data_IF_956717453520
#
_entry.id   IF_956717453520
#
_cell.length_a   1.000
_cell.length_b   1.000
_cell.length_c   1.000
_cell.angle_alpha   90.00
_cell.angle_beta   90.00
_cell.angle_gamma   90.00
#
_symmetry.space_group_name_H-M   'P 1'
#
loop_
_entity.id
_entity.type
_entity.pdbx_description
1 polymer ?
#
# COMPACT_ATOMS: atom_id res chain seq x y z
N UNK A 1 28.01 -44.47 -63.07
CA UNK A 1 26.93 -44.80 -61.68
C UNK A 1 27.33 -43.99 -60.49
N UNK A 2 28.72 -44.10 -60.05
CA UNK A 2 28.91 -43.49 -58.57
C UNK A 2 28.99 -42.15 -58.10
N UNK A 3 28.68 -41.22 -59.46
CA UNK A 3 29.08 -39.99 -59.36
C UNK A 3 27.27 -39.45 -59.49
N UNK A 4 26.82 -40.35 -60.19
CA UNK A 4 24.74 -39.87 -59.84
C UNK A 4 24.41 -39.98 -58.92
N UNK A 5 24.77 -41.04 -57.87
CA UNK A 5 23.91 -41.21 -56.68
C UNK A 5 24.56 -39.99 -55.51
N UNK A 6 25.69 -39.65 -55.55
CA UNK A 6 26.41 -38.60 -54.69
C UNK A 6 25.38 -37.60 -55.11
N UNK A 7 25.43 -36.95 -56.07
CA UNK A 7 24.26 -36.06 -56.56
C UNK A 7 22.88 -35.88 -55.67
N UNK A 8 21.88 -36.79 -56.37
CA UNK A 8 20.86 -36.91 -55.33
C UNK A 8 21.08 -37.09 -53.71
N UNK A 9 21.67 -38.13 -53.33
CA UNK A 9 21.89 -37.29 -51.91
C UNK A 9 21.79 -36.64 -51.47
N UNK A 10 23.09 -35.13 -51.95
CA UNK A 10 23.16 -34.35 -51.53
C UNK A 10 21.73 -33.56 -52.16
N UNK A 11 21.38 -33.64 -53.21
CA UNK A 11 20.28 -32.80 -53.19
C UNK A 11 19.07 -33.37 -52.41
N UNK A 12 18.91 -34.56 -52.10
CA UNK A 12 17.90 -34.63 -50.78
C UNK A 12 17.97 -34.14 -49.67
N UNK A 13 19.40 -33.56 -49.68
CA UNK A 13 19.81 -32.93 -48.03
C UNK A 13 19.85 -31.58 -47.89
N UNK A 14 19.56 -30.90 -49.03
CA UNK A 14 19.40 -29.81 -49.54
C UNK A 14 18.16 -29.86 -49.38
N UNK A 15 17.25 -30.12 -49.88
CA UNK A 15 15.94 -29.79 -49.59
C UNK A 15 15.01 -30.14 -48.52
N UNK A 16 15.15 -30.85 -47.34
CA UNK A 16 15.69 -31.59 -46.16
C UNK A 16 15.77 -30.41 -45.02
N UNK A 17 16.65 -28.92 -45.49
CA UNK A 17 16.80 -27.73 -44.78
C UNK A 17 16.01 -26.61 -44.87
N UNK A 18 14.69 -26.89 -45.85
CA UNK A 18 13.92 -26.03 -46.60
C UNK A 18 12.84 -26.01 -46.10
N UNK A 19 11.98 -26.75 -44.94
CA UNK A 19 11.14 -26.60 -44.29
C UNK A 19 10.96 -26.73 -42.96
N UNK A 20 11.50 -25.82 -42.50
CA UNK A 20 10.93 -25.24 -40.92
C UNK A 20 11.64 -23.67 -41.20
N UNK A 21 10.66 -23.17 -42.20
CA UNK A 21 9.83 -21.89 -41.59
C UNK A 21 8.81 -21.93 -40.02
N UNK A 22 10.00 -22.03 -39.18
CA UNK A 22 9.39 -21.51 -38.12
C UNK A 22 8.75 -19.93 -38.04
N UNK A 23 7.23 -20.06 -38.56
CA UNK A 23 6.38 -18.53 -38.31
C UNK A 23 6.23 -18.55 -36.50
N UNK A 24 7.45 -17.97 -36.58
CA UNK A 24 7.79 -16.95 -35.44
C UNK A 24 6.07 -16.12 -35.48
N UNK A 25 5.52 -16.59 -34.92
CA UNK A 25 4.19 -15.41 -34.34
C UNK A 25 5.07 -14.76 -33.94
N UNK A 26 5.06 -13.58 -34.33
CA UNK A 26 5.66 -12.25 -33.33
C UNK A 26 4.13 -11.97 -32.35
N UNK A 27 4.68 -11.82 -31.10
CA UNK A 27 3.41 -11.52 -30.00
C UNK A 27 3.21 -9.59 -30.91
N UNK A 28 1.60 -9.73 -30.61
CA UNK A 28 1.36 -8.25 -31.29
C UNK A 28 0.68 -7.54 -29.68
N UNK A 29 1.53 -6.58 -29.73
CA UNK A 29 1.23 -5.28 -28.45
C UNK A 29 1.64 -3.71 -29.21
N UNK A 30 0.08 -3.42 -28.91
CA UNK A 30 0.21 -2.12 -29.28
C UNK A 30 -0.96 -1.17 -28.64
N UNK A 31 -0.38 0.18 -28.29
CA UNK A 31 -1.23 0.73 -27.02
C UNK A 31 -1.76 2.32 -27.49
N UNK A 32 -2.85 2.78 -27.06
CA UNK A 32 -3.66 4.06 -27.41
C UNK A 32 -4.42 4.99 -26.48
N UNK A 33 -4.33 5.91 -26.64
CA UNK A 33 -3.21 6.83 -27.05
C UNK A 33 -1.91 6.26 -25.99
N UNK A 34 -1.05 6.93 -26.53
CA UNK A 34 0.97 6.53 -26.64
C UNK A 34 1.17 7.68 -25.34
N UNK A 35 0.67 8.64 -25.11
CA UNK A 35 0.52 9.77 -24.44
C UNK A 35 -1.00 10.46 -23.21
N UNK A 36 -0.67 10.34 -21.86
CA UNK A 36 -1.68 10.88 -21.12
C UNK A 36 -1.40 11.93 -20.69
N UNK A 37 -2.30 12.86 -20.45
CA UNK A 37 -1.72 14.58 -19.75
C UNK A 37 -2.64 14.82 -18.63
N UNK A 38 -2.12 14.68 -17.86
CA UNK A 38 -2.68 15.50 -16.40
C UNK A 38 -2.53 16.86 -16.03
N UNK A 39 -3.47 17.52 -15.70
CA UNK A 39 -3.09 18.87 -14.84
C UNK A 39 -2.45 18.55 -13.60
N UNK A 40 -2.21 19.59 -12.59
CA UNK A 40 -1.53 19.41 -11.63
C UNK A 40 -2.25 19.16 -10.36
N UNK A 41 -3.69 18.86 -11.09
CA UNK A 41 -4.42 18.64 -9.88
C UNK A 41 -4.52 17.15 -9.82
N UNK A 42 -4.37 16.53 -10.73
CA UNK A 42 -3.80 14.64 -10.76
C UNK A 42 -5.77 14.83 -11.65
N UNK A 43 -5.56 13.25 -11.68
CA UNK A 43 -7.21 12.86 -12.27
C UNK A 43 -7.01 11.06 -12.70
N UNK A 44 -7.78 10.91 -13.34
CA UNK A 44 -7.82 9.72 -13.95
C UNK A 44 -8.12 9.65 -15.58
N UNK A 45 -7.35 8.98 -16.19
CA UNK A 45 -7.32 8.64 -17.79
C UNK A 45 -7.57 7.41 -17.81
N UNK A 46 -7.68 6.86 -19.39
CA UNK A 46 -7.51 5.44 -20.08
C UNK A 46 -6.80 5.33 -21.11
N UNK A 47 -5.90 4.69 -20.90
CA UNK A 47 -5.10 4.42 -22.78
C UNK A 47 -6.03 2.29 -22.88
N UNK A 48 -5.83 2.05 -24.15
CA UNK A 48 -6.33 0.85 -24.55
C UNK A 48 -5.26 0.07 -25.23
N UNK A 49 -5.06 -1.14 -24.93
CA UNK A 49 -3.98 -2.09 -25.15
C UNK A 49 -4.40 -2.99 -26.38
N UNK A 50 -4.37 -3.39 -27.19
CA UNK A 50 -4.29 -4.17 -28.02
C UNK A 50 -3.05 -5.20 -27.83
N UNK A 51 -3.78 -6.71 -27.76
CA UNK A 51 -2.65 -7.74 -27.97
C UNK A 51 -3.16 -9.35 -28.00
N UNK A 52 -2.15 -10.11 -28.77
CA UNK A 52 -2.61 -11.33 -28.53
C UNK A 52 -1.99 -12.09 -27.88
N UNK A 53 -1.36 -11.85 -26.87
CA UNK A 53 -0.53 -12.55 -25.93
C UNK A 53 -1.14 -12.20 -24.50
N UNK A 54 -0.58 -12.17 -23.52
CA UNK A 54 -0.03 -11.90 -22.04
C UNK A 54 0.57 -10.64 -22.05
N UNK A 55 0.39 -9.36 -21.15
CA UNK A 55 1.15 -8.18 -21.02
C UNK A 55 0.98 -7.42 -19.55
N UNK A 56 2.21 -7.27 -19.47
CA UNK A 56 2.23 -6.10 -17.96
C UNK A 56 2.42 -4.78 -17.81
N UNK A 57 2.11 -4.53 -17.26
CA UNK A 57 2.47 -2.73 -17.10
C UNK A 57 3.57 -2.76 -16.05
N UNK A 58 4.55 -1.88 -15.82
CA UNK A 58 5.60 -1.60 -14.99
C UNK A 58 5.92 -0.16 -14.88
N UNK A 59 5.51 0.40 -14.07
CA UNK A 59 5.83 2.08 -13.44
C UNK A 59 6.46 2.03 -11.94
N UNK A 60 7.29 3.17 -12.19
CA UNK A 60 8.68 3.40 -11.63
C UNK A 60 8.01 4.62 -10.45
N UNK A 61 7.00 4.99 -10.94
CA UNK A 61 6.53 6.06 -9.86
C UNK A 61 5.61 5.71 -8.59
N UNK A 62 5.29 6.25 -7.84
CA UNK A 62 4.49 6.43 -6.74
C UNK A 62 3.15 7.08 -6.74
N UNK A 63 2.92 8.06 -7.20
CA UNK A 63 2.04 9.08 -7.80
C UNK A 63 1.31 8.64 -8.66
N UNK A 64 1.26 7.69 -9.50
CA UNK A 64 0.45 6.58 -9.91
C UNK A 64 0.02 5.55 -9.82
N UNK A 65 -1.04 5.55 -10.08
CA UNK A 65 -2.20 4.47 -9.91
C UNK A 65 -2.41 3.84 -11.34
N UNK A 66 -2.34 2.10 -11.21
CA UNK A 66 -2.93 1.71 -12.49
C UNK A 66 -3.54 0.20 -12.59
N UNK A 67 -4.81 0.31 -13.22
CA UNK A 67 -5.54 -0.77 -13.25
C UNK A 67 -6.68 -1.13 -14.28
N UNK A 68 -6.11 -2.53 -15.07
CA UNK A 68 -4.94 -3.30 -14.41
C UNK A 68 -4.06 -3.46 -14.42
N UNK A 69 -2.98 -3.81 -14.23
CA UNK A 69 -1.37 -3.76 -13.96
C UNK A 69 -0.52 -5.10 -15.41
N UNK A 70 -1.40 -5.96 -15.20
CA UNK A 70 -1.20 -7.12 -16.47
C UNK A 70 -2.59 -7.63 -16.69
N UNK A 71 -2.25 -8.05 -17.84
CA UNK A 71 -3.79 -9.06 -19.08
C UNK A 71 -3.73 -9.62 -19.79
N UNK A 72 -4.27 -10.33 -20.29
CA UNK A 72 -4.44 -10.73 -21.75
C UNK A 72 -5.42 -10.36 -22.57
N UNK A 73 -4.85 -10.72 -23.84
CA UNK A 73 -5.69 -10.09 -24.99
C UNK A 73 -5.74 -8.63 -24.87
N UNK A 74 -6.95 -7.94 -25.77
CA UNK A 74 -7.02 -6.50 -25.74
C UNK A 74 -8.01 -5.89 -24.18
N UNK A 75 -7.50 -4.90 -23.86
CA UNK A 75 -7.87 -4.42 -22.66
C UNK A 75 -8.12 -2.41 -22.50
N UNK A 76 -8.87 -2.54 -21.95
CA UNK A 76 -8.75 -0.88 -20.96
C UNK A 76 -7.85 -0.71 -20.04
N UNK A 77 -7.22 0.46 -19.61
CA UNK A 77 -6.33 0.45 -18.45
C UNK A 77 -6.36 1.50 -18.11
N UNK A 78 -6.92 2.06 -16.64
CA UNK A 78 -6.97 3.14 -16.39
C UNK A 78 -5.77 3.48 -15.51
N UNK A 79 -5.20 4.92 -15.43
CA UNK A 79 -4.34 5.31 -15.32
C UNK A 79 -4.63 6.56 -14.35
N UNK A 80 -4.70 6.54 -13.08
CA UNK A 80 -4.41 7.48 -12.32
C UNK A 80 -3.06 8.03 -11.44
N UNK A 81 -3.15 9.76 -11.50
CA UNK A 81 -2.12 10.09 -10.93
C UNK A 81 -2.42 11.27 -9.91
N UNK A 82 -1.86 11.16 -8.98
CA UNK A 82 -2.16 12.30 -7.90
C UNK A 82 -1.60 13.55 -8.04
N UNK A 83 -2.30 14.52 -6.99
CA UNK A 83 -2.16 15.47 -7.07
C UNK A 83 -1.01 16.00 -7.01
N UNK A 84 -0.15 16.78 -7.67
CA UNK A 84 1.29 17.36 -7.28
C UNK A 84 1.72 18.53 -6.74
N UNK A 85 2.84 18.70 -6.20
CA UNK A 85 3.03 19.80 -5.58
C UNK A 85 4.29 19.98 -6.41
N UNK A 86 4.58 19.34 -7.07
CA UNK A 86 5.90 19.97 -8.07
C UNK A 86 5.82 21.09 -8.49
N UNK A 87 6.84 22.25 -8.69
CA UNK A 87 6.71 23.21 -9.75
C UNK A 87 6.98 22.92 -10.89
N UNK A 88 7.21 21.93 -11.70
CA UNK A 88 7.86 21.86 -12.69
C UNK A 88 6.74 20.57 -13.29
N UNK A 89 6.73 20.29 -14.36
CA UNK A 89 5.83 19.58 -14.94
C UNK A 89 6.82 18.34 -14.84
N UNK A 90 6.44 16.76 -14.83
CA UNK A 90 6.84 15.87 -14.54
C UNK A 90 6.04 14.68 -15.94
N UNK A 91 7.33 13.75 -16.11
CA UNK A 91 7.01 13.28 -17.20
C UNK A 91 7.43 11.93 -17.34
N UNK A 92 6.45 10.58 -16.91
CA UNK A 92 7.07 9.12 -16.38
C UNK A 92 6.22 8.59 -17.60
N UNK A 93 7.35 7.17 -18.25
CA UNK A 93 6.94 6.65 -18.72
C UNK A 93 6.60 4.98 -18.07
N UNK A 94 5.32 4.64 -18.55
CA UNK A 94 4.71 3.21 -18.05
C UNK A 94 5.35 2.38 -19.11
N UNK A 95 6.11 1.10 -18.93
CA UNK A 95 6.52 0.32 -19.97
C UNK A 95 5.32 -1.04 -20.27
N UNK A 96 4.65 -1.24 -21.28
CA UNK A 96 3.81 -2.17 -21.88
C UNK A 96 5.12 -3.19 -22.05
N UNK A 97 4.85 -4.53 -21.65
CA UNK A 97 5.97 -5.69 -22.24
C UNK A 97 4.79 -6.88 -22.21
N UNK A 98 5.01 -7.40 -23.13
CA UNK A 98 4.30 -9.13 -23.52
C UNK A 98 5.50 -10.00 -22.46
N UNK A 99 4.89 -11.45 -21.67
CA UNK A 99 5.07 -12.03 -20.69
C UNK A 99 6.50 -12.25 -21.20
N UNK A 100 7.08 -12.78 -22.56
CA UNK A 100 8.26 -13.01 -22.64
C UNK A 100 9.08 -11.96 -22.48
N UNK A 101 8.92 -10.84 -22.58
CA UNK A 101 9.16 -9.66 -22.96
C UNK A 101 10.17 -9.45 -24.43
N UNK A 102 9.17 -10.03 -25.15
CA UNK A 102 9.72 -9.49 -26.72
C UNK A 102 9.05 -8.93 -27.11
N UNK A 103 8.07 -8.28 -26.65
CA UNK A 103 7.29 -6.86 -27.52
C UNK A 103 7.22 -6.24 -25.96
N UNK A 104 7.71 -4.73 -26.54
CA UNK A 104 7.74 -3.14 -25.40
C UNK A 104 6.79 -2.13 -25.98
N UNK A 105 5.99 -1.21 -25.39
CA UNK A 105 5.50 -0.39 -25.31
C UNK A 105 5.62 0.67 -24.67
N UNK A 106 5.69 1.66 -25.03
CA UNK A 106 6.29 3.14 -23.56
C UNK A 106 4.46 3.77 -23.96
N UNK A 107 3.84 4.08 -22.79
CA UNK A 107 2.76 5.49 -22.45
C UNK A 107 3.37 6.05 -21.84
N UNK A 108 3.84 7.57 -22.29
CA UNK A 108 3.98 8.50 -21.79
C UNK A 108 3.25 9.26 -21.12
N UNK A 109 3.27 9.43 -19.94
CA UNK A 109 2.28 9.97 -18.58
C UNK A 109 2.70 11.49 -18.46
N UNK A 110 2.20 12.74 -18.86
CA UNK A 110 2.34 14.25 -18.37
C UNK A 110 1.99 14.18 -17.58
N UNK A 111 2.27 14.84 -16.23
CA UNK A 111 1.65 15.97 -14.84
C UNK A 111 2.35 17.15 -15.42
N UNK A 112 1.10 18.14 -15.42
CA UNK A 112 1.57 19.40 -15.65
C UNK A 112 2.12 19.98 -13.91
N UNK A 113 3.15 20.82 -13.79
CA UNK A 113 3.51 21.60 -12.79
C UNK A 113 2.84 22.41 -12.46
N UNK A 114 2.74 22.60 -11.10
CA UNK A 114 1.91 23.99 -10.32
C UNK A 114 2.21 25.84 -10.80
N UNK A 115 3.22 25.39 -11.60
CA UNK A 115 4.03 26.88 -11.76
C UNK A 115 3.50 27.70 -12.70
N UNK A 116 2.17 27.72 -13.19
CA UNK A 116 1.76 28.70 -13.84
C UNK A 116 1.06 29.94 -13.34
N UNK A 117 1.41 29.59 -11.71
CA UNK A 117 0.84 30.53 -10.92
C UNK A 117 2.06 31.44 -9.83
N UNK A 118 2.78 29.97 -9.66
CA UNK A 118 3.99 30.38 -8.71
C UNK A 118 3.33 29.94 -7.52
N UNK A 119 2.17 29.79 -7.60
CA UNK A 119 1.36 29.67 -5.73
C UNK A 119 0.91 27.80 -5.49
N UNK A 120 1.65 27.42 -4.45
CA UNK A 120 1.03 26.33 -4.08
C UNK A 120 0.41 26.37 -2.70
N UNK A 121 -0.89 25.54 -3.15
CA UNK A 121 -1.96 24.61 -1.91
C UNK A 121 -1.88 24.00 -2.06
N UNK A 122 -1.54 22.72 -1.42
CA UNK A 122 -2.45 21.21 -1.51
C UNK A 122 -1.96 20.04 -0.06
N UNK A 123 -2.28 19.29 -0.17
CA UNK A 123 -2.46 18.21 0.46
C UNK A 123 -2.01 16.68 0.30
N UNK A 124 -0.95 16.04 0.48
CA UNK A 124 -0.51 15.57 0.47
C UNK A 124 -0.48 13.91 1.08
N UNK A 125 -1.37 14.03 2.09
CA UNK A 125 -2.36 12.74 2.99
C UNK A 125 -3.23 13.24 2.84
N UNK A 126 -4.25 12.06 3.01
CA UNK A 126 -5.24 11.79 3.65
C UNK A 126 -6.80 12.79 3.01
N UNK A 127 -6.28 11.86 1.73
CA UNK A 127 -7.67 12.76 0.95
C UNK A 127 -8.87 12.46 1.19
N UNK A 128 -9.35 12.15 1.90
CA UNK A 128 -10.30 11.28 2.71
C UNK A 128 -10.19 11.17 4.23
N UNK A 129 -10.87 11.69 5.51
CA UNK A 129 -10.41 11.63 6.54
C UNK A 129 -11.77 10.71 7.28
N UNK A 130 -11.28 9.73 8.09
CA UNK A 130 -12.41 8.92 9.14
C UNK A 130 -11.62 9.15 10.25
N UNK A 131 -12.66 9.76 11.52
CA UNK A 131 -12.68 9.41 12.88
C UNK A 131 -13.31 8.39 13.20
N UNK A 132 -12.66 7.69 14.36
CA UNK A 132 -13.38 7.06 14.91
C UNK A 132 -15.17 7.55 15.80
N UNK A 133 -15.30 7.02 16.33
CA UNK A 133 -16.98 7.67 16.88
C UNK A 133 -16.73 8.18 18.35
N UNK A 134 -15.62 7.89 18.82
CA UNK A 134 -15.35 8.35 20.10
C UNK A 134 -14.60 10.01 20.00
N UNK A 135 -15.15 10.72 21.34
CA UNK A 135 -14.47 11.97 21.09
C UNK A 135 -13.26 12.36 21.24
N UNK A 136 -12.40 13.28 20.23
CA UNK A 136 -11.36 13.50 20.61
C UNK A 136 -10.26 12.49 19.53
N UNK A 137 -10.85 11.52 18.78
CA UNK A 137 -10.70 10.79 17.65
C UNK A 137 -9.41 11.35 16.65
N UNK A 138 -8.08 10.90 16.39
CA UNK A 138 -7.27 12.18 15.67
C UNK A 138 -6.80 11.33 14.67
N UNK A 139 -6.63 12.81 13.97
CA UNK A 139 -5.57 12.06 12.58
C UNK A 139 -5.05 13.54 12.24
N UNK A 140 -4.69 13.62 11.09
CA UNK A 140 -3.38 15.04 10.52
C UNK A 140 -3.90 15.06 8.86
N UNK A 141 -3.51 16.15 9.01
CA UNK A 141 -3.17 16.97 7.18
C UNK A 141 -2.35 17.17 7.25
N UNK A 142 -1.56 17.01 6.14
CA UNK A 142 -0.01 17.71 5.64
C UNK A 142 -0.76 18.52 4.28
N UNK A 143 -0.42 19.78 4.79
CA UNK A 143 -0.74 20.89 4.23
C UNK A 143 0.59 21.66 3.31
N UNK A 144 0.87 21.52 1.81
CA UNK A 144 2.51 22.00 1.61
C UNK A 144 1.69 23.30 0.53
N UNK A 145 2.27 24.17 1.41
CA UNK A 145 1.85 26.04 0.68
C UNK A 145 2.59 26.43 0.89
N UNK A 146 2.79 27.70 -0.16
CA UNK A 146 3.74 29.00 -0.42
C UNK A 146 2.84 30.44 -0.13
N UNK A 147 1.51 30.01 0.28
CA UNK A 147 0.41 31.13 0.43
C UNK A 147 -0.28 31.01 0.96
N UNK A 148 -0.60 32.31 1.89
CA UNK A 148 -1.69 32.21 3.11
C UNK A 148 -2.90 31.23 2.45
N UNK A 149 -3.71 30.51 3.71
CA UNK A 149 -4.81 29.90 3.17
C UNK A 149 -6.01 30.07 4.57
N UNK A 150 -7.22 29.59 4.42
CA UNK A 150 -7.89 29.32 4.83
C UNK A 150 -8.33 27.83 5.49
N UNK A 151 -8.85 27.78 6.09
CA UNK A 151 -9.32 26.48 6.43
C UNK A 151 -10.98 26.17 7.10
N UNK A 152 -12.11 26.36 6.53
CA UNK A 152 -13.36 26.44 6.68
C UNK A 152 -14.35 24.62 6.94
N UNK A 153 -15.02 24.50 8.09
CA UNK A 153 -15.36 23.23 7.62
C UNK A 153 -16.47 22.94 9.03
N UNK A 154 -17.40 21.34 9.24
CA UNK A 154 -17.79 21.47 10.37
C UNK A 154 -17.94 21.99 11.99
N UNK A 155 -18.01 22.18 12.56
CA UNK A 155 -18.35 22.35 14.17
C UNK A 155 -17.38 21.47 14.68
N UNK A 156 -18.02 20.10 14.53
CA UNK A 156 -17.48 19.01 14.70
C UNK A 156 -16.37 18.47 14.63
N UNK A 157 -15.61 19.02 14.15
CA UNK A 157 -14.05 19.11 13.81
C UNK A 157 -13.34 19.93 14.40
N UNK A 158 -11.80 20.09 15.07
CA UNK A 158 -11.54 20.65 15.69
C UNK A 158 -9.85 20.56 14.66
N UNK A 159 -9.10 21.72 14.90
CA UNK A 159 -8.05 21.86 13.92
C UNK A 159 -6.96 22.45 14.90
N UNK A 160 -5.19 21.81 15.12
CA UNK A 160 -4.40 22.40 16.58
C UNK A 160 -3.92 23.42 15.94
N UNK A 161 -4.07 24.67 16.56
CA UNK A 161 -3.63 25.57 16.31
C UNK A 161 -2.44 25.94 17.00
N UNK A 162 -1.81 27.33 17.23
CA UNK A 162 -0.50 27.70 18.29
C UNK A 162 -1.60 28.34 19.33
N UNK A 163 -2.88 28.12 19.64
CA UNK A 163 -3.61 28.12 20.70
C UNK A 163 -4.18 27.05 21.15
N UNK A 164 -4.25 26.01 20.78
CA UNK A 164 -4.54 24.61 20.92
C UNK A 164 -5.90 23.92 20.02
N UNK A 165 -6.56 23.47 20.29
CA UNK A 165 -7.41 22.58 19.28
C UNK A 165 -8.38 24.00 19.43
N UNK A 166 -9.22 24.31 18.23
CA UNK A 166 -10.26 25.51 17.58
C UNK A 166 -10.62 24.53 16.81
N UNK A 167 -12.31 25.08 17.09
CA UNK A 167 -13.67 24.39 16.44
C UNK A 167 -13.37 24.74 14.81
N UNK A 168 -13.47 24.10 13.65
CA UNK A 168 -13.59 24.89 12.80
C UNK A 168 -15.64 25.15 12.60
N UNK A 169 -14.94 26.09 11.59
CA UNK A 169 -16.73 26.91 11.41
C UNK A 169 -16.67 27.29 9.74
N UNK A 170 -17.74 27.83 9.29
CA UNK A 170 -18.02 27.44 8.03
C UNK A 170 -18.02 29.33 7.43
N UNK A 171 -18.11 29.74 8.83
CA UNK A 171 -18.55 31.19 8.37
C UNK A 171 -17.27 32.19 8.98
N UNK A 172 -16.05 30.99 10.46
CA UNK A 172 -14.95 31.79 10.31
C UNK A 172 -13.79 30.98 10.15
N UNK A 173 -13.18 31.57 9.40
CA UNK A 173 -11.99 30.30 8.61
C UNK A 173 -11.28 30.27 10.31
N UNK A 174 -10.16 29.36 10.31
CA UNK A 174 -8.94 29.22 10.81
C UNK A 174 -7.93 29.52 9.44
N UNK A 175 -7.09 30.62 10.25
CA UNK A 175 -5.71 30.64 8.92
C UNK A 175 -5.02 30.17 8.92
N UNK A 176 -3.90 30.29 8.36
CA UNK A 176 -2.73 29.56 7.96
C UNK A 176 -1.56 30.20 7.08
N UNK A 177 -0.72 29.92 7.06
CA UNK A 177 0.52 30.43 6.20
C UNK A 177 1.96 29.19 5.98
N UNK A 178 2.61 28.74 5.06
CA UNK A 178 3.33 28.27 4.58
C UNK A 178 2.93 26.63 4.90
N UNK A 179 4.00 25.88 4.59
CA UNK A 179 3.79 24.30 5.18
C UNK A 179 3.90 23.74 6.50
N UNK A 180 2.70 22.70 6.78
CA UNK A 180 2.68 22.19 8.37
C UNK A 180 1.90 21.25 8.25
N UNK A 181 2.13 20.08 8.84
CA UNK A 181 1.63 18.50 9.39
C UNK A 181 0.74 19.47 10.57
N UNK A 182 -0.88 19.34 10.29
CA UNK A 182 -1.83 19.79 11.23
C UNK A 182 -2.75 18.77 11.41
N UNK A 183 -2.48 18.81 13.25
CA UNK A 183 -3.40 17.60 13.73
C UNK A 183 -5.12 17.95 13.66
N UNK A 184 -6.05 17.06 13.52
CA UNK A 184 -7.02 17.65 13.58
C UNK A 184 -8.02 16.45 14.50
N UNK A 185 -9.42 16.46 14.89
CA UNK A 185 -9.61 15.87 15.67
C UNK A 185 -11.20 16.02 15.75
N UNK A 186 -12.02 14.74 16.26
CA UNK A 186 -13.45 15.42 16.43
C UNK A 186 -13.78 15.88 17.42
N UNK A 187 -14.51 16.59 17.83
CA UNK A 187 -14.45 17.76 19.02
C UNK A 187 -15.43 16.79 19.94
N UNK A 188 -16.48 15.87 19.60
CA UNK A 188 -17.27 15.32 20.08
C UNK A 188 -17.42 13.90 19.58
N UNK A 189 -17.98 13.00 20.50
CA UNK A 189 -18.39 12.01 20.19
C UNK A 189 -20.00 11.70 19.11
N UNK A 190 -19.70 10.83 18.00
CA UNK A 190 -21.02 10.29 17.27
C UNK A 190 -21.64 9.52 18.22
N UNK A 191 -22.79 9.59 18.67
CA UNK A 191 -23.82 8.75 19.43
C UNK A 191 -25.05 8.10 18.59
N UNK A 192 -25.10 8.85 16.82
CA UNK A 192 -25.59 8.31 16.13
C UNK A 192 -25.36 7.09 15.84
N UNK A 193 -26.18 6.52 15.00
CA UNK A 193 -26.36 4.62 14.57
C UNK A 193 -25.70 5.11 13.07
N UNK A 194 -26.06 6.23 12.57
CA UNK A 194 -25.19 6.62 11.26
C UNK A 194 -23.72 7.20 11.52
N UNK A 195 -23.14 7.14 10.08
CA UNK A 195 -22.02 8.16 10.43
C UNK A 195 -21.94 9.77 10.02
N UNK A 196 -21.20 10.35 10.52
CA UNK A 196 -21.60 11.87 10.62
C UNK A 196 -20.25 12.23 9.62
N UNK A 197 -21.14 12.95 8.18
CA UNK A 197 -20.03 13.11 7.08
C UNK A 197 -20.36 14.67 6.73
N UNK A 198 -19.19 15.41 6.43
CA UNK A 198 -18.77 16.56 5.85
C UNK A 198 -17.70 16.72 4.93
N UNK A 199 -17.31 18.31 4.77
CA UNK A 199 -16.30 18.58 3.93
C UNK A 199 -15.46 19.66 4.93
N UNK A 200 -14.64 19.62 5.20
CA UNK A 200 -13.16 20.62 5.56
C UNK A 200 -12.84 21.14 4.03
N UNK A 201 -12.94 22.44 4.03
CA UNK A 201 -12.64 23.52 2.89
C UNK A 201 -11.09 23.87 3.09
N UNK A 202 -10.47 23.79 2.44
CA UNK A 202 -9.10 24.44 2.39
C UNK A 202 -8.86 25.32 0.84
N UNK A 203 -8.70 26.84 1.02
CA UNK A 203 -8.56 27.56 0.12
C UNK A 203 -7.34 28.85 0.12
N UNK A 204 -6.79 29.16 -1.15
CA UNK A 204 -6.07 30.72 -0.77
C UNK A 204 -6.67 31.53 0.02
N UNK A 205 -6.34 32.31 1.09
CA UNK A 205 -6.84 33.16 2.00
C UNK A 205 -7.21 34.01 1.29
N UNK A 206 -8.38 35.08 1.37
CA UNK A 206 -9.02 36.43 0.98
C UNK A 206 -9.61 36.14 -0.85
N UNK A 207 -8.71 35.18 -1.72
CA UNK A 207 -9.78 34.98 -3.05
C UNK A 207 -10.26 33.46 -3.39
N UNK A 208 -10.03 32.93 -2.29
CA UNK A 208 -11.20 31.36 -2.01
C UNK A 208 -10.36 30.31 -3.31
N UNK A 209 -9.48 31.12 -4.09
CA UNK A 209 -8.88 30.49 -5.20
C UNK A 209 -8.06 28.87 -4.68
N UNK A 210 -7.43 28.11 -5.52
CA UNK A 210 -6.97 26.83 -5.21
C UNK A 210 -7.77 26.12 -3.79
N UNK A 211 -8.92 26.21 -4.07
CA UNK A 211 -10.00 25.00 -3.46
C UNK A 211 -9.61 23.54 -3.51
N UNK A 212 -9.76 22.92 -2.31
CA UNK A 212 -9.17 21.59 -1.89
C UNK A 212 -10.25 21.18 -1.09
N UNK A 213 -11.49 19.83 -1.41
CA UNK A 213 -12.17 19.90 0.07
C UNK A 213 -12.19 18.72 -0.02
N UNK A 214 -12.18 18.38 1.24
CA UNK A 214 -11.47 16.84 1.68
C UNK A 214 -12.66 16.73 2.86
N UNK A 215 -13.37 15.23 2.04
CA UNK A 215 -14.54 14.40 2.85
C UNK A 215 -14.18 14.58 4.19
N UNK A 216 -14.80 14.39 5.36
CA UNK A 216 -14.49 13.85 6.24
C UNK A 216 -15.97 13.09 7.18
N UNK A 217 -15.79 12.01 7.51
CA UNK A 217 -16.35 11.25 8.02
C UNK A 217 -16.08 10.96 9.48
N UNK A 218 -16.99 10.71 10.27
CA UNK A 218 -17.07 10.37 12.40
C UNK A 218 -17.65 9.14 12.13
N UNK A 219 -17.47 7.85 12.57
CA UNK A 219 -18.30 6.38 12.45
C UNK A 219 -19.02 7.07 13.36
N UNK A 220 -20.56 6.08 13.16
CA UNK A 220 -21.34 6.07 13.82
C UNK A 220 -21.21 5.02 15.03
N UNK A 221 -21.98 4.51 15.74
CA UNK A 221 -22.63 3.75 16.83
C UNK A 221 -22.05 2.39 16.01
N UNK A 222 -21.13 1.05 16.69
CA UNK A 222 -21.46 -0.20 16.16
C UNK A 222 -20.94 -0.14 14.92
N UNK A 223 -20.20 1.01 14.13
CA UNK A 223 -19.38 0.97 12.93
C UNK A 223 -18.18 0.05 13.32
N UNK A 224 -17.59 -0.58 12.42
CA UNK A 224 -16.14 -1.78 12.04
C UNK A 224 -16.01 -1.08 10.94
N UNK A 225 -14.65 -0.50 10.84
CA UNK A 225 -14.27 -0.74 9.16
C UNK A 225 -12.57 -0.79 9.82
N UNK A 226 -12.09 -1.23 8.19
CA UNK A 226 -10.59 -2.00 7.97
C UNK A 226 -10.18 0.38 8.08
N UNK A 227 -8.99 0.12 9.02
CA UNK A 227 -8.47 1.58 8.61
C UNK A 227 -7.30 1.63 7.54
N UNK A 228 -5.79 0.98 8.28
CA UNK A 228 -4.54 0.74 7.29
C UNK A 228 -4.51 -0.52 6.62
N UNK A 229 -4.83 -0.46 5.62
CA UNK A 229 -5.04 -2.16 4.91
C UNK A 229 -3.29 -2.51 4.34
N UNK A 230 -2.76 -3.41 4.27
CA UNK A 230 -1.43 -3.57 3.82
C UNK A 230 -1.52 -5.22 3.23
N UNK A 231 -2.15 -4.97 1.66
CA UNK A 231 -2.23 -6.16 1.03
C UNK A 231 -0.37 -6.73 0.49
N UNK A 232 -0.44 -7.98 0.53
CA UNK A 232 0.93 -8.53 0.34
C UNK A 232 0.17 -9.93 -0.99
N UNK A 233 1.56 -10.68 -1.31
CA UNK A 233 1.13 -11.45 -2.55
C UNK A 233 -0.01 -11.90 -1.57
N UNK A 234 0.29 -12.97 -0.92
CA UNK A 234 -0.34 -14.17 0.22
C UNK A 234 -0.53 -13.97 1.36
N UNK A 235 -0.60 -12.49 1.87
CA UNK A 235 -1.26 -12.11 3.23
C UNK A 235 -1.85 -10.51 3.05
N UNK A 236 -2.69 -10.38 4.30
CA UNK A 236 -3.61 -9.39 3.97
C UNK A 236 -3.07 -8.69 5.81
N UNK A 237 -3.14 -7.40 6.41
CA UNK A 237 -3.22 -7.26 7.37
C UNK A 237 -4.09 -5.33 7.57
N UNK A 238 -4.33 -5.59 8.53
CA UNK A 238 -5.08 -4.19 8.77
C UNK A 238 -5.48 -4.00 10.40
N UNK A 239 -5.32 -2.53 10.30
CA UNK A 239 -5.88 -2.30 11.84
C UNK A 239 -7.14 -1.50 11.32
N UNK A 240 -7.78 -0.87 12.81
CA UNK A 240 -9.50 -0.99 12.68
C UNK A 240 -10.04 0.38 13.30
N UNK A 241 -10.73 1.40 12.25
CA UNK A 241 -11.48 1.91 13.25
C UNK A 241 -12.82 1.92 13.51
N UNK A 242 -13.22 2.36 14.53
CA UNK A 242 -14.33 1.63 15.52
C UNK A 242 -15.77 2.96 15.57
N UNK A 243 -16.57 2.36 15.98
CA UNK A 243 -17.80 3.59 16.51
C UNK A 243 -17.40 3.51 18.01
N UNK A 244 -18.55 4.79 18.57
CA UNK A 244 -18.04 4.81 19.80
C UNK A 244 -18.38 3.97 20.76
N UNK A 245 -18.80 2.37 20.94
CA UNK A 245 -19.89 1.64 21.89
C UNK A 245 -19.27 0.84 21.53
N UNK A 246 -18.25 0.73 20.70
CA UNK A 246 -17.60 -1.01 20.13
C UNK A 246 -16.54 -1.39 20.88
N UNK A 247 -16.83 -2.35 21.84
CA UNK A 247 -15.66 -3.04 22.76
C UNK A 247 -15.19 -4.14 21.63
N UNK A 248 -15.81 -5.16 20.96
CA UNK A 248 -15.39 -5.93 20.42
C UNK A 248 -16.06 -5.86 19.28
N UNK A 249 -15.83 -6.90 18.01
CA UNK A 249 -16.24 -7.39 16.97
C UNK A 249 -15.90 -8.59 16.36
N UNK A 250 -16.34 -9.74 15.63
CA UNK A 250 -16.42 -10.02 14.53
C UNK A 250 -16.18 -9.89 12.89
N UNK A 251 -14.78 -10.53 12.70
CA UNK A 251 -14.24 -10.48 11.73
C UNK A 251 -14.05 -11.43 10.48
N UNK A 252 -14.34 -11.40 9.29
CA UNK A 252 -14.15 -12.75 8.37
C UNK A 252 -13.91 -12.44 7.22
N UNK A 253 -12.75 -12.82 6.32
CA UNK A 253 -12.43 -12.93 5.12
C UNK A 253 -12.89 -13.41 4.32
N UNK A 254 -13.73 -13.35 2.96
CA UNK A 254 -14.05 -13.96 2.00
C UNK A 254 -13.40 -13.59 0.38
N UNK A 255 -13.17 -14.89 0.25
CA UNK A 255 -12.84 -14.76 -1.25
C UNK A 255 -13.83 -14.29 -2.30
N UNK A 256 -14.10 -13.65 -2.69
CA UNK A 256 -15.10 -12.94 -3.77
C UNK A 256 -15.82 -11.97 -2.65
N UNK A 257 -16.93 -11.29 -3.61
CA UNK A 257 -17.87 -10.45 -2.71
C UNK A 257 -19.13 -11.59 -1.72
N UNK A 258 -19.05 -11.45 -0.62
CA UNK A 258 -20.28 -12.15 0.02
C UNK A 258 -22.15 -11.83 0.13
N UNK A 259 -22.84 -12.38 -0.06
CA UNK A 259 -23.93 -11.94 0.51
C UNK A 259 -24.16 -11.19 1.83
N UNK A 260 -24.34 -10.43 1.65
CA UNK A 260 -24.20 -9.94 3.42
C UNK A 260 -25.61 -10.15 3.51
N UNK A 261 -26.31 -10.28 3.03
CA UNK A 261 -27.97 -10.39 3.42
C UNK A 261 -28.19 -12.34 3.71
N UNK A 262 -27.83 -12.92 3.44
CA UNK A 262 -27.38 -14.21 4.20
C UNK A 262 -26.85 -14.63 5.26
N UNK A 263 -26.42 -13.85 5.59
CA UNK A 263 -25.10 -13.58 6.70
C UNK A 263 -25.95 -13.93 8.22
N UNK A 264 -26.00 -14.99 8.76
CA UNK A 264 -26.78 -15.17 10.31
C UNK A 264 -26.11 -14.78 11.34
N UNK A 265 -26.55 -14.56 12.68
CA UNK A 265 -25.89 -14.38 13.57
C UNK A 265 -25.15 -15.21 14.17
N UNK A 266 -25.50 -16.91 13.77
CA UNK A 266 -24.78 -17.78 14.26
C UNK A 266 -23.58 -18.18 13.70
N UNK A 267 -23.56 -17.90 11.81
CA UNK A 267 -22.23 -17.66 11.34
C UNK A 267 -21.38 -16.46 11.78
N UNK A 268 -22.24 -15.29 11.95
CA UNK A 268 -20.84 -14.48 13.10
C UNK A 268 -20.51 -14.98 14.31
N UNK A 269 -21.35 -15.74 14.94
CA UNK A 269 -20.48 -16.01 16.17
C UNK A 269 -19.16 -17.25 16.50
N UNK A 270 -18.95 -17.20 14.78
CA UNK A 270 -17.96 -18.58 14.18
C UNK A 270 -16.76 -17.90 14.20
N UNK A 271 -16.87 -16.26 13.71
CA UNK A 271 -15.58 -15.61 13.28
C UNK A 271 -14.53 -15.10 14.48
N UNK A 272 -13.67 -14.49 13.81
CA UNK A 272 -12.46 -14.34 14.59
C UNK A 272 -12.92 -12.55 15.18
N UNK A 273 -12.59 -12.86 16.82
CA UNK A 273 -13.01 -11.66 17.57
C UNK A 273 -11.78 -10.79 17.69
N UNK A 274 -11.79 -9.84 16.71
CA UNK A 274 -10.97 -8.56 17.32
C UNK A 274 -11.67 -7.62 18.27
N UNK A 275 -11.03 -6.76 18.02
CA UNK A 275 -11.08 -5.03 19.62
C UNK A 275 -10.11 -4.23 18.59
N UNK A 276 -11.37 -2.71 19.38
CA UNK A 276 -10.54 -1.43 19.24
C UNK A 276 -8.94 -1.59 19.25
N UNK A 277 -7.91 -1.09 18.61
CA UNK A 277 -6.71 -0.86 18.62
C UNK A 277 -5.84 -2.40 18.99
N UNK A 278 -6.78 -3.47 17.62
CA UNK A 278 -5.81 -4.79 17.35
C UNK A 278 -5.24 -4.05 15.80
N UNK A 279 -4.45 -5.12 15.61
CA UNK A 279 -4.17 -5.73 14.07
C UNK A 279 -4.63 -6.67 14.03
N UNK A 280 -5.30 -7.29 13.08
CA UNK A 280 -5.57 -8.23 12.29
C UNK A 280 -5.11 -8.85 10.52
N UNK A 281 -4.39 -10.26 10.73
CA UNK A 281 -4.12 -10.28 9.70
C UNK A 281 -4.37 -12.06 9.19
N UNK A 282 -4.21 -11.98 7.91
CA UNK A 282 -4.67 -12.88 7.42
C UNK A 282 -2.90 -13.29 6.51
N UNK A 283 -2.90 -14.93 6.35
CA UNK A 283 -2.05 -15.58 5.51
C UNK A 283 -2.32 -16.35 4.58
N UNK A 284 -1.77 -16.93 3.88
CA UNK A 284 -1.96 -18.08 2.73
C UNK A 284 -2.99 -17.72 1.58
N UNK A 285 -3.12 -16.72 1.45
CA UNK A 285 -4.34 -16.10 0.25
C UNK A 285 -3.70 -16.42 -0.67
N UNK A 286 -4.41 -16.56 -2.06
CA UNK A 286 -3.99 -16.36 -3.23
C UNK A 286 -3.65 -15.29 -3.09
N UNK A 287 -2.17 -15.05 -4.27
CA UNK A 287 -2.09 -13.35 -5.28
C UNK A 287 -3.14 -12.91 -6.44
N UNK A 288 -2.99 -11.64 -6.77
CA UNK A 288 -4.16 -11.46 -7.57
C UNK A 288 -5.60 -11.51 -7.62
N UNK A 289 -6.32 -11.33 -6.13
CA UNK A 289 -7.66 -12.26 -5.56
C UNK A 289 -8.28 -11.19 -4.63
N UNK A 290 -9.15 -10.73 -5.13
CA UNK A 290 -10.08 -10.21 -4.62
C UNK A 290 -10.88 -11.27 -3.39
N UNK A 291 -10.57 -10.00 -1.93
CA UNK A 291 -11.10 -10.12 -0.85
C UNK A 291 -11.76 -9.53 -0.34
N UNK A 292 -12.55 -9.70 0.33
CA UNK A 292 -13.90 -8.99 1.60
C UNK A 292 -13.75 -9.33 2.62
N UNK A 293 -13.10 -7.87 3.17
CA UNK A 293 -13.08 -8.21 5.02
C UNK A 293 -14.56 -8.07 5.56
N UNK A 294 -15.35 -8.44 6.00
CA UNK A 294 -16.62 -8.46 6.63
C UNK A 294 -16.76 -8.27 8.01
N UNK A 295 -17.39 -7.41 8.15
CA UNK A 295 -17.31 -6.97 9.88
C UNK A 295 -18.70 -6.96 10.63
N UNK A 296 -18.54 -7.25 12.38
CA UNK A 296 -19.84 -6.98 12.65
C UNK A 296 -19.14 -6.58 14.10
N UNK A 297 -20.12 -5.35 14.19
CA UNK A 297 -19.64 -4.78 16.10
C UNK A 297 -20.34 -5.09 16.94
N UNK A 298 -20.15 -5.51 17.66
CA UNK A 298 -20.75 -5.87 19.16
C UNK A 298 -20.64 -4.68 19.95
N UNK A 299 -22.13 -4.63 20.99
CA UNK A 299 -22.04 -3.70 21.84
C UNK A 299 -21.41 -3.94 23.40
N UNK A 300 -21.69 -3.07 24.53
CA UNK A 300 -21.45 -3.67 25.53
C UNK A 300 -22.30 -5.06 26.36
N UNK A 301 -23.41 -4.72 25.85
CA UNK A 301 -24.95 -5.67 25.90
C UNK A 301 -24.45 -7.25 25.43
N UNK A 302 -23.28 -7.16 24.30
CA UNK A 302 -22.90 -8.64 23.41
C UNK A 302 -24.43 -8.66 22.11
N UNK A 303 -24.93 -7.67 22.22
CA UNK A 303 -25.66 -7.48 20.22
C UNK A 303 -24.68 -7.13 19.25
N UNK A 304 -25.53 -7.71 18.56
CA UNK A 304 -24.73 -8.01 17.19
C UNK A 304 -25.08 -6.48 16.10
N UNK A 305 -24.22 -6.29 15.50
CA UNK A 305 -25.06 -4.66 14.24
C UNK A 305 -24.82 -5.35 13.17
N UNK A 306 -24.99 -4.16 11.91
CA UNK A 306 -24.87 -4.11 10.78
C UNK A 306 -23.86 -4.94 9.94
N UNK A 307 -23.87 -6.09 9.41
CA UNK A 307 -22.91 -6.32 8.62
C UNK A 307 -22.07 -5.15 7.67
N UNK A 308 -20.76 -4.98 7.68
CA UNK A 308 -20.07 -4.08 7.21
C UNK A 308 -19.21 -5.11 6.46
N UNK A 309 -18.92 -5.17 4.87
CA UNK A 309 -18.13 -5.58 4.00
C UNK A 309 -17.01 -4.53 3.06
N UNK A 310 -16.00 -4.48 3.19
CA UNK A 310 -14.97 -3.64 2.15
C UNK A 310 -13.57 -4.77 1.60
N UNK A 311 -14.09 -4.81 -0.32
CA UNK A 311 -13.05 -5.27 -0.56
C UNK A 311 -11.63 -4.62 -0.87
N UNK A 312 -10.89 -5.64 -0.70
CA UNK A 312 -9.64 -5.92 -1.03
C UNK A 312 -8.77 -6.36 -2.25
N UNK A 313 -7.48 -6.25 -2.74
CA UNK A 313 -7.07 -7.19 -3.55
C UNK A 313 -5.46 -7.86 -3.10
N UNK A 314 -5.35 -8.81 -2.95
CA UNK A 314 -3.59 -9.80 -2.97
C UNK A 314 -3.05 -8.59 -4.11
N UNK A 315 -1.61 -8.42 -4.00
CA UNK A 315 -0.86 -8.34 -5.14
C UNK A 315 -0.33 -9.37 -5.87
N UNK A 316 0.16 -9.23 -7.25
CA UNK A 316 0.75 -9.98 -7.58
C UNK A 316 2.38 -10.91 -6.74
N UNK A 317 2.12 -12.33 -7.07
CA UNK A 317 3.66 -12.98 -6.43
C UNK A 317 5.15 -12.49 -7.35
N UNK A 318 4.94 -12.47 -8.49
CA UNK A 318 5.79 -12.11 -9.44
C UNK A 318 6.33 -10.64 -9.13
N UNK A 319 7.54 -10.21 -9.37
CA UNK A 319 8.34 -9.65 -9.95
C UNK A 319 8.33 -8.12 -8.34
N UNK A 320 8.52 -9.25 -7.05
CA UNK A 320 8.52 -8.62 -5.56
C UNK A 320 9.52 -8.33 -5.03
N UNK A 321 9.80 -6.55 -4.14
CA UNK A 321 10.72 -6.09 -3.58
C UNK A 321 11.64 -7.06 -2.59
N UNK A 322 12.60 -7.67 -2.44
CA UNK A 322 13.22 -8.31 -1.60
C UNK A 322 14.60 -7.92 -1.09
N UNK A 323 14.96 -7.48 -0.05
CA UNK A 323 16.09 -6.99 0.32
C UNK A 323 16.26 -8.81 0.99
N UNK A 324 17.32 -9.38 0.76
CA UNK A 324 18.00 -10.63 1.46
C UNK A 324 19.09 -10.27 2.17
N UNK A 325 18.59 -11.09 3.38
CA UNK A 325 19.57 -11.01 4.33
C UNK A 325 20.53 -12.03 4.50
N UNK A 326 22.30 -12.02 4.36
CA UNK A 326 23.00 -12.98 4.06
C UNK A 326 24.57 -12.28 5.17
N UNK A 327 25.63 -13.30 5.01
CA UNK A 327 26.88 -13.05 5.31
C UNK A 327 26.78 -12.56 6.82
N UNK A 328 25.94 -12.96 8.12
CA UNK A 328 25.41 -12.64 9.17
C UNK A 328 26.82 -13.87 10.06
N UNK A 329 27.64 -13.03 10.78
CA UNK A 329 28.39 -13.22 11.76
C UNK A 329 28.54 -12.79 12.87
N UNK A 330 29.31 -13.10 14.38
CA UNK A 330 29.51 -12.56 15.20
C UNK A 330 30.97 -12.64 15.56
N UNK A 331 31.72 -11.33 15.83
CA UNK A 331 33.16 -11.51 15.93
C UNK A 331 33.38 -11.63 17.41
N UNK A 332 32.67 -12.00 18.85
CA UNK A 332 32.76 -12.33 19.60
C UNK A 332 32.29 -10.80 20.55
N UNK A 333 32.31 -9.34 19.78
CA UNK A 333 31.87 -8.15 20.63
C UNK A 333 30.35 -7.59 19.31
N UNK A 334 30.28 -8.19 18.40
CA UNK A 334 29.52 -7.54 17.02
C UNK A 334 28.77 -8.55 16.77
N UNK A 335 27.57 -8.03 16.27
CA UNK A 335 27.18 -8.92 15.13
C UNK A 335 27.31 -8.03 13.68
N UNK A 336 27.32 -8.87 12.29
CA UNK A 336 27.36 -8.17 11.18
C UNK A 336 26.85 -9.06 10.30
N UNK A 337 25.99 -7.90 9.42
CA UNK A 337 25.38 -8.73 7.95
C UNK A 337 25.31 -8.08 6.73
N UNK A 338 25.04 -8.34 5.79
CA UNK A 338 24.44 -7.94 4.65
C UNK A 338 23.37 -7.82 4.33
N UNK A 339 22.69 -6.82 3.64
CA UNK A 339 21.68 -6.70 3.07
C UNK A 339 21.51 -6.52 1.40
N UNK A 340 20.63 -7.29 0.72
CA UNK A 340 21.16 -6.67 -0.75
C UNK A 340 19.54 -6.66 -1.13
N UNK A 341 19.91 -6.00 -1.87
CA UNK A 341 18.47 -5.97 -2.91
C UNK A 341 18.21 -6.87 -4.16
N UNK A 342 16.95 -7.05 -4.64
CA UNK A 342 16.80 -7.85 -5.81
C UNK A 342 16.31 -6.91 -6.77
N UNK A 343 16.46 -7.00 -7.56
CA UNK A 343 16.33 -6.34 -9.03
C UNK A 343 15.23 -5.22 -8.87
N UNK A 344 13.75 -5.94 -8.64
CA UNK A 344 12.66 -5.13 -8.26
C UNK A 344 12.62 -4.14 -6.88
N UNK A 345 13.34 -4.49 -6.01
CA UNK A 345 13.83 -3.52 -4.58
C UNK A 345 14.17 -2.39 -5.29
N UNK A 346 13.70 -1.43 -4.99
CA UNK A 346 14.13 0.47 -4.96
C UNK A 346 14.67 0.65 -3.98
N UNK A 347 14.04 0.23 -2.78
CA UNK A 347 14.29 0.35 -1.44
C UNK A 347 14.23 -0.48 -0.37
N UNK A 348 14.48 -0.45 0.82
CA UNK A 348 13.94 -1.63 2.08
C UNK A 348 14.48 -1.03 3.77
N UNK A 349 13.34 -1.06 4.12
CA UNK A 349 13.54 -1.25 5.70
C UNK A 349 14.05 -2.33 6.43
N UNK A 350 15.18 -1.90 7.81
CA UNK A 350 15.68 -3.07 8.45
C UNK A 350 15.55 -2.65 9.97
N UNK A 351 14.85 -3.86 10.38
CA UNK A 351 14.65 -3.86 11.83
C UNK A 351 15.66 -5.16 12.46
N UNK A 352 16.13 -5.13 13.41
CA UNK A 352 17.31 -5.55 14.29
C UNK A 352 17.06 -5.87 15.91
N UNK A 353 16.92 -6.90 16.24
CA UNK A 353 16.10 -7.10 17.59
C UNK A 353 16.66 -8.43 18.24
N UNK A 354 17.01 -8.07 19.99
CA UNK A 354 17.06 -9.49 20.04
C UNK A 354 16.13 -9.66 20.65
N UNK A 355 15.00 -9.30 21.04
CA UNK A 355 13.31 -9.49 21.28
C UNK A 355 12.93 -9.95 20.71
N UNK A 356 12.27 -11.39 21.27
CA UNK A 356 11.29 -12.56 19.77
C UNK A 356 10.45 -12.13 19.36
N UNK A 357 9.74 -10.64 20.23
CA UNK A 357 8.12 -11.19 19.88
C UNK A 357 7.20 -10.98 18.68
N UNK A 358 8.34 -10.19 18.17
CA UNK A 358 7.77 -9.92 16.54
C UNK A 358 8.15 -10.90 15.61
N UNK A 359 9.07 -11.55 15.69
CA UNK A 359 9.59 -12.42 15.00
C UNK A 359 8.85 -13.37 14.16
N UNK A 360 7.73 -13.82 15.05
CA UNK A 360 7.17 -14.89 14.76
C UNK A 360 5.59 -13.97 14.47
N UNK A 361 5.38 -12.69 14.06
CA UNK A 361 4.47 -11.95 13.77
C UNK A 361 4.46 -12.49 12.07
N UNK A 362 2.82 -12.61 11.49
CA UNK A 362 3.08 -12.39 10.20
C UNK A 362 3.78 -11.42 9.30
N UNK A 363 4.11 -11.95 8.02
CA UNK A 363 4.37 -10.70 6.88
C UNK A 363 3.93 -9.89 6.77
N UNK A 364 2.13 -9.70 6.60
CA UNK A 364 1.46 -8.56 7.02
C UNK A 364 1.74 -8.12 7.82
N UNK A 365 1.44 -8.66 9.51
CA UNK A 365 1.46 -7.74 10.24
C UNK A 365 3.14 -6.92 10.68
N UNK A 366 3.86 -7.47 10.36
CA UNK A 366 5.31 -7.07 10.11
C UNK A 366 5.33 -5.64 8.83
N UNK A 367 4.70 -5.90 7.73
CA UNK A 367 4.89 -5.13 6.63
C UNK A 367 3.74 -3.82 7.47
N UNK A 368 2.37 -4.13 8.10
CA UNK A 368 1.78 -3.06 8.33
C UNK A 368 2.57 -2.34 9.60
N UNK A 369 3.52 -2.92 10.54
CA UNK A 369 4.04 -1.56 11.47
C UNK A 369 5.02 -1.43 11.00
N UNK A 370 5.82 -1.43 9.94
CA UNK A 370 7.10 -0.65 8.78
C UNK A 370 6.44 0.29 8.57
N UNK A 371 4.89 0.13 7.40
CA UNK A 371 4.21 1.28 6.89
C UNK A 371 3.65 2.16 8.15
N UNK A 372 3.11 1.43 9.45
CA UNK A 372 3.14 2.67 10.38
C UNK A 372 3.92 3.58 10.99
N UNK A 373 5.13 3.16 10.62
CA UNK A 373 6.69 3.53 11.49
C UNK A 373 7.12 4.53 10.37
N UNK A 374 7.04 4.54 9.02
CA UNK A 374 7.35 5.14 7.86
C UNK A 374 6.03 6.63 7.97
N UNK A 375 4.60 6.16 8.07
CA UNK A 375 3.89 7.59 7.88
C UNK A 375 3.68 8.08 9.64
N UNK A 376 3.81 7.65 10.73
CA UNK A 376 4.16 7.97 11.88
C UNK A 376 5.15 9.05 12.10
N UNK A 377 4.63 9.38 13.68
CA UNK A 377 5.64 11.01 13.88
C UNK A 377 6.74 10.22 14.07
N UNK A 378 8.49 10.96 13.69
CA UNK A 378 9.61 10.72 13.78
C UNK A 378 9.44 9.70 12.37
N UNK A 379 9.30 9.63 11.38
CA UNK A 379 9.42 9.06 10.59
C UNK A 379 10.87 9.03 9.83
N UNK A 380 11.64 10.62 10.00
CA UNK A 380 12.82 10.64 9.86
C UNK A 380 13.80 9.71 10.57
N UNK A 381 13.66 8.85 11.38
CA UNK A 381 14.30 8.50 12.51
C UNK A 381 14.44 6.95 11.94
N UNK A 382 13.19 6.43 10.76
CA UNK A 382 13.38 5.06 10.15
C UNK A 382 13.73 5.15 8.72
N UNK A 383 14.65 5.72 8.12
CA UNK A 383 15.15 5.99 6.94
C UNK A 383 15.02 4.71 5.83
N UNK A 384 13.99 4.89 4.96
CA UNK A 384 14.41 3.76 3.97
C UNK A 384 16.04 3.45 3.12
N UNK A 385 16.03 2.70 3.04
CA UNK A 385 17.89 2.31 2.56
C UNK A 385 17.50 2.13 1.07
N UNK A 386 18.53 2.97 0.42
CA UNK A 386 18.30 2.60 -1.71
C UNK A 386 19.29 2.15 -1.73
N UNK A 387 20.36 1.11 -1.14
CA UNK A 387 21.27 0.52 -1.67
C UNK A 387 21.90 -0.25 -0.61
N UNK A 388 22.71 -1.43 -1.38
CA UNK A 388 23.11 -2.82 -0.31
C UNK A 388 24.12 -2.13 0.30
N UNK A 389 23.73 -2.52 1.91
CA UNK A 389 24.70 -2.27 3.03
C UNK A 389 25.26 -3.49 3.83
N UNK A 390 26.44 -2.93 4.34
CA UNK A 390 26.71 -3.99 5.51
C UNK A 390 26.62 -3.10 6.81
N UNK A 391 25.85 -3.98 7.44
CA UNK A 391 25.45 -3.49 9.03
C UNK A 391 26.56 -3.87 10.35
N UNK A 392 25.97 -3.09 11.51
CA UNK A 392 26.84 -3.90 12.75
C UNK A 392 25.58 -3.28 13.53
N UNK A 393 25.76 -4.83 14.46
CA UNK A 393 25.29 -4.29 15.90
C UNK A 393 25.71 -4.93 16.73
N UNK A 394 26.53 -4.08 18.10
CA UNK A 394 27.02 -3.87 19.00
C UNK A 394 26.56 -5.32 19.58
N UNK A 395 26.94 -6.36 20.56
CA UNK A 395 26.96 -7.30 21.65
C UNK A 395 27.04 -8.57 20.73
N UNK A 396 26.75 -9.80 21.95
CA UNK A 396 27.04 -10.93 22.01
C UNK A 396 25.58 -12.09 21.24
N UNK A 397 24.80 -11.57 22.10
CA UNK A 397 23.70 -12.00 22.16
C UNK A 397 22.59 -12.23 20.97
N UNK A 398 22.24 -13.65 21.33
CA UNK A 398 21.40 -13.66 20.11
C UNK A 398 20.31 -12.58 19.10
N UNK A 399 20.43 -12.25 17.78
CA UNK A 399 19.53 -11.29 16.76
C UNK A 399 18.51 -11.78 16.24
N UNK A 400 17.95 -11.15 15.77
CA UNK A 400 16.85 -11.62 15.25
C UNK A 400 16.99 -10.36 14.20
N UNK A 401 16.54 -10.87 12.77
CA UNK A 401 16.38 -9.69 11.71
C UNK A 401 15.66 -9.64 10.54
N UNK A 402 14.36 -8.79 10.30
CA UNK A 402 13.79 -8.55 9.70
C UNK A 402 13.92 -7.41 8.39
N UNK A 403 13.42 -7.62 7.35
CA UNK A 403 13.61 -6.81 6.08
C UNK A 403 12.63 -6.69 5.42
N UNK A 404 12.14 -5.69 5.22
CA UNK A 404 11.07 -5.60 4.14
C UNK A 404 11.41 -4.38 2.66
N UNK A 405 11.36 -5.30 1.74
CA UNK A 405 11.51 -4.72 0.33
C UNK A 405 10.64 -3.68 -0.23
N UNK A 406 10.81 -2.60 -0.77
CA UNK A 406 9.76 -1.54 -1.57
C UNK A 406 10.23 -1.42 -2.74
N UNK A 407 9.40 -1.42 -3.43
CA UNK A 407 9.41 -1.00 -4.99
C UNK A 407 8.60 0.10 -5.28
N UNK A 408 9.68 1.15 -5.45
CA UNK A 408 9.23 2.39 -6.39
C UNK A 408 9.11 3.48 -4.72
N UNK A 409 7.97 4.23 -4.59
CA UNK A 409 7.92 4.88 -3.28
C UNK A 409 6.62 3.95 -2.62
N UNK A 410 5.77 3.04 -3.57
CA UNK A 410 4.67 2.19 -2.86
C UNK A 410 5.43 1.30 -1.75
N UNK A 411 5.06 1.87 -0.42
CA UNK A 411 5.54 1.06 0.69
C UNK A 411 5.03 0.18 1.09
N UNK A 412 3.95 -0.76 -0.11
CA UNK A 412 2.99 -1.40 0.09
C UNK A 412 3.15 -3.07 -0.27
N UNK A 413 4.22 -2.98 -1.31
CA UNK A 413 4.35 -3.75 -2.34
C UNK A 413 5.18 -4.95 -2.58
N UNK A 414 6.24 -5.24 -1.07
CA UNK A 414 6.96 -5.81 -0.99
C UNK A 414 7.43 -6.99 0.13
N UNK A 415 8.54 -8.14 0.01
CA UNK A 415 8.86 -9.20 0.64
C UNK A 415 9.03 -8.83 1.87
N UNK A 416 8.82 -9.90 3.03
CA UNK A 416 9.52 -9.91 4.28
C UNK A 416 10.90 -10.69 4.33
N UNK A 417 12.01 -10.53 4.11
CA UNK A 417 12.65 -11.39 4.45
C UNK A 417 13.29 -11.44 6.31
N UNK A 418 13.99 -12.85 6.61
CA UNK A 418 13.73 -12.96 8.03
C UNK A 418 15.27 -13.82 8.04
N UNK A 419 16.04 -13.07 9.49
CA UNK A 419 17.16 -14.30 9.81
C UNK A 419 16.78 -13.99 11.51
N UNK A 420 17.09 -15.38 12.13
CA UNK A 420 17.38 -15.88 13.36
C UNK A 420 18.52 -16.99 13.69
N UNK A 421 19.24 -16.01 14.65
CA UNK A 421 20.75 -16.52 15.11
C UNK A 421 20.92 -17.28 15.17
N UNK A 422 19.50 -18.37 16.19
CA UNK A 422 19.19 -19.58 16.52
C UNK A 422 19.14 -20.96 15.75
N UNK A 423 18.67 -20.47 14.74
CA UNK A 423 17.77 -21.44 13.40
C UNK A 423 18.23 -20.77 12.18
N UNK A 424 19.65 -21.77 11.90
CA UNK A 424 20.17 -21.79 10.50
C UNK A 424 19.65 -22.67 9.61
N UNK A 425 18.95 -23.97 10.39
CA UNK A 425 18.00 -24.88 9.76
C UNK A 425 16.25 -24.82 10.14
N UNK A 426 15.73 -24.67 9.35
CA UNK A 426 14.65 -25.43 7.90
C UNK A 426 13.43 -24.34 7.24
N UNK A 427 14.15 -23.90 6.26
CA UNK A 427 13.10 -23.71 5.16
C UNK A 427 12.13 -24.79 5.00
N UNK A 428 11.09 -24.56 6.36
CA UNK A 428 10.07 -25.03 5.49
C UNK A 428 9.31 -24.62 4.60
N UNK A 429 9.19 -25.83 3.54
CA UNK A 429 8.40 -25.53 2.20
C UNK A 429 7.01 -25.52 2.74
N UNK A 430 6.21 -24.63 2.37
CA UNK A 430 5.00 -23.97 3.39
C UNK A 430 4.04 -24.71 1.90
N UNK A 431 3.49 -26.08 2.86
CA UNK A 431 2.67 -26.84 1.81
C UNK A 431 1.14 -25.50 2.22
N UNK A 432 0.78 -25.91 0.88
CA UNK A 432 -0.93 -25.22 0.97
C UNK A 432 -2.06 -25.40 2.12
N UNK A 433 -1.59 -24.03 3.29
CA UNK A 433 -2.48 -24.56 4.47
C UNK A 433 -3.80 -23.28 3.87
N UNK A 434 -4.95 -23.97 4.64
CA UNK A 434 -6.18 -23.05 4.90
C UNK A 434 -5.81 -21.56 5.35
N UNK A 435 -6.83 -20.51 4.84
CA UNK A 435 -6.56 -19.12 5.27
C UNK A 435 -6.28 -19.12 6.95
N UNK A 436 -5.28 -18.86 7.76
CA UNK A 436 -4.71 -18.74 8.71
C UNK A 436 -5.42 -16.85 8.94
N UNK A 437 -6.18 -16.77 10.32
CA UNK A 437 -6.47 -15.32 10.43
C UNK A 437 -5.91 -15.17 12.24
N UNK A 438 -4.94 -14.04 12.42
CA UNK A 438 -4.64 -13.58 13.63
C UNK A 438 -5.32 -12.10 13.97
N UNK A 439 -5.14 -12.29 15.14
CA UNK A 439 -5.58 -10.93 15.56
C UNK A 439 -4.34 -10.87 17.09
N UNK A 440 -3.99 -9.45 17.01
CA UNK A 440 -3.04 -9.06 18.32
C UNK A 440 -3.24 -7.89 18.82
N UNK A 441 -2.59 -7.27 19.59
CA UNK A 441 -2.72 -5.81 19.96
C UNK A 441 -1.93 -5.53 19.50
N UNK A 442 -2.28 -3.56 19.49
CA UNK A 442 -0.88 -2.78 18.19
C UNK A 442 -0.40 -1.97 19.44
N UNK A 443 1.35 -2.59 19.67
CA UNK A 443 1.85 -2.00 20.68
C UNK A 443 3.20 -1.35 19.78
N UNK A 444 2.75 -0.22 18.87
CA UNK A 444 4.00 0.65 18.23
C UNK A 444 4.99 1.28 19.54
N UNK A 445 4.94 1.39 20.37
CA UNK A 445 6.02 1.97 21.21
C UNK A 445 6.67 0.78 21.12
N UNK A 446 6.36 0.05 22.37
CA UNK A 446 7.24 -1.75 22.48
C UNK A 446 7.58 -1.90 20.83
N UNK A 447 7.23 -2.08 20.07
CA UNK A 447 7.94 -2.11 18.80
C UNK A 447 9.02 -1.29 18.56
N UNK A 448 8.95 0.14 18.52
CA UNK A 448 9.98 1.08 18.51
C UNK A 448 10.84 0.84 19.15
N UNK A 449 10.62 0.86 20.71
CA UNK A 449 11.72 0.21 21.96
C UNK A 449 12.35 -1.24 21.60
N UNK A 450 11.88 -1.76 20.75
CA UNK A 450 12.38 -3.15 20.39
C UNK A 450 13.75 -3.19 19.29
N UNK A 451 13.62 -1.88 18.85
CA UNK A 451 14.92 -1.94 17.90
C UNK A 451 16.50 -2.12 18.60
N UNK A 452 17.49 -2.49 17.87
CA UNK A 452 19.14 -2.42 18.46
C UNK A 452 19.11 -1.25 17.61
N UNK A 453 20.32 -0.71 17.92
CA UNK A 453 21.28 0.11 17.02
C UNK A 453 22.06 -0.84 16.06
N UNK A 454 21.97 -0.19 15.14
CA UNK A 454 22.38 -0.77 13.93
C UNK A 454 23.25 0.72 13.62
N UNK A 455 24.64 0.46 13.03
CA UNK A 455 25.53 1.40 12.28
C UNK A 455 25.95 0.86 10.64
#
# INVERSE_FOLDING_TARGET
MKKLVTNAILALIILSLAACEEKTNSATLEVSPTTLHFESKGGTQVFHITSDTQWSISTPEPNIWISPTSGYGDKDVQVGVAATTNPAAVTVMLMVQTDDGSVTRNVQVEQDGVLESGEILTVTNNTHITFEGAAHSTDSLTIISNVPYEITGPEWVEVNTKGGFAALSRTVPVTGSGSVDLKIRAASRNDSETDRQDVITLCKNLTGELKIDIPVTQLGRHRVQPNIMVPLANALATDWKCGSDVTQFHVKLYEGQPDVSSITTEDVAKWTIGKPGSLTSWSNLKENTAYYITTVGLDEAGGYYSVNSLGTMTRSGQQQALATISNVANDGTKWTWATTMNEYCTAYFVWCSTNKNYFSSSDAAMAWRFNALLHGANAEKYPVVQKNTTWSSKGTSDIQIITWGVSGSSTTSGLIGRYKTAEAASRQQQRQRDISCETSPIDMEAFRQSFIRIK
#
